data_IF_294282467634
#
_entry.id   IF_294282467634
#
_cell.length_a   1.000
_cell.length_b   1.000
_cell.length_c   1.000
_cell.angle_alpha   90.00
_cell.angle_beta   90.00
_cell.angle_gamma   90.00
#
_symmetry.space_group_name_H-M   'P 1'
#
loop_
_entity.id
_entity.type
_entity.pdbx_description
1 polymer ?
#
# COMPACT_ATOMS: atom_id res chain seq x y z
N UNK A 1 21.76 -5.83 -6.61
CA UNK A 1 20.78 -4.40 -7.28
C UNK A 1 21.71 -3.71 -8.18
N UNK A 2 22.58 -3.10 -8.66
CA UNK A 2 23.52 -2.39 -9.69
C UNK A 2 22.95 -3.01 -11.22
N UNK A 3 23.30 -4.54 -11.00
CA UNK A 3 23.03 -5.57 -12.41
C UNK A 3 21.61 -5.61 -12.65
N UNK A 4 20.95 -5.87 -11.74
CA UNK A 4 19.17 -5.60 -12.04
C UNK A 4 18.78 -4.29 -12.85
N UNK A 5 19.10 -2.75 -12.02
CA UNK A 5 18.72 -2.16 -12.77
C UNK A 5 19.38 -1.69 -13.81
N UNK A 6 20.48 -2.35 -14.62
CA UNK A 6 20.80 -2.20 -16.05
C UNK A 6 20.54 -2.89 -16.43
N UNK A 7 19.78 -3.68 -16.43
CA UNK A 7 19.04 -5.01 -17.00
C UNK A 7 17.68 -4.43 -16.97
N UNK A 8 16.76 -4.01 -16.14
CA UNK A 8 15.46 -3.36 -16.69
C UNK A 8 16.03 -1.92 -17.28
N UNK A 9 16.93 -0.97 -17.76
CA UNK A 9 16.84 -0.26 -18.46
C UNK A 9 17.39 -0.76 -19.92
N UNK A 10 18.21 -1.76 -19.95
CA UNK A 10 18.72 -2.51 -21.36
C UNK A 10 17.11 -2.97 -21.58
N UNK A 11 16.61 -3.71 -20.81
CA UNK A 11 15.26 -4.23 -21.49
C UNK A 11 14.34 -3.63 -22.03
N UNK A 12 13.99 -2.14 -21.36
CA UNK A 12 13.53 -0.73 -21.77
C UNK A 12 12.14 -1.20 -20.66
N UNK A 13 12.02 -1.84 -19.65
CA UNK A 13 11.00 -1.92 -19.01
C UNK A 13 10.11 -0.79 -18.84
N UNK A 14 9.03 -0.71 -18.96
CA UNK A 14 7.85 0.69 -18.22
C UNK A 14 7.97 0.81 -16.77
N UNK A 15 8.01 -0.57 -15.73
CA UNK A 15 8.12 -0.17 -15.06
C UNK A 15 8.61 -1.29 -13.85
N UNK A 16 9.04 -0.71 -12.63
CA UNK A 16 9.90 -2.01 -12.34
C UNK A 16 9.15 -2.15 -10.38
N UNK A 17 9.31 -2.98 -10.02
CA UNK A 17 9.08 -3.60 -8.63
C UNK A 17 10.07 -3.63 -8.06
N UNK A 18 10.35 -2.87 -7.04
CA UNK A 18 11.40 -3.51 -6.15
C UNK A 18 11.11 -3.86 -4.62
N UNK A 19 12.06 -4.77 -4.28
CA UNK A 19 11.50 -5.43 -2.77
C UNK A 19 13.28 -4.45 -2.00
N UNK A 20 12.57 -4.24 -1.16
CA UNK A 20 14.02 -4.09 -0.21
C UNK A 20 14.15 -5.04 0.40
N UNK A 21 15.62 -5.17 0.66
CA UNK A 21 16.10 -6.41 1.36
C UNK A 21 16.05 -6.62 2.42
N UNK A 22 16.78 -5.60 3.30
CA UNK A 22 16.67 -5.10 4.64
C UNK A 22 16.74 -3.49 5.15
N UNK A 23 15.39 -3.40 5.82
CA UNK A 23 15.42 -1.96 6.48
C UNK A 23 14.48 -1.43 5.92
N UNK A 24 15.08 -0.45 4.82
CA UNK A 24 14.78 0.47 3.98
C UNK A 24 15.77 1.82 4.04
N UNK A 25 15.86 2.74 5.05
CA UNK A 25 17.03 3.92 4.40
C UNK A 25 18.17 3.58 4.23
N UNK A 26 18.72 2.46 4.55
CA UNK A 26 20.27 2.41 3.98
C UNK A 26 20.28 1.27 2.81
N UNK A 27 18.83 0.83 2.34
CA UNK A 27 18.69 -0.50 1.42
C UNK A 27 19.69 -0.14 0.36
N UNK A 28 19.82 -0.90 -0.79
CA UNK A 28 20.53 -0.79 -2.13
C UNK A 28 19.39 -0.24 -3.31
N UNK A 29 18.23 -0.72 -3.00
CA UNK A 29 16.92 -0.20 -3.49
C UNK A 29 16.83 0.69 -3.40
N UNK A 30 17.47 1.85 -2.17
CA UNK A 30 16.46 2.69 -2.08
C UNK A 30 17.17 3.98 -2.54
N UNK A 31 17.86 3.80 -3.50
CA UNK A 31 18.54 5.01 -4.16
C UNK A 31 17.76 5.62 -5.31
N UNK A 32 16.04 5.19 -5.55
CA UNK A 32 15.21 5.52 -6.40
C UNK A 32 14.72 6.98 -5.51
N UNK A 33 15.28 8.01 -5.93
CA UNK A 33 14.80 9.76 -5.50
C UNK A 33 13.29 9.85 -5.51
N UNK A 34 12.83 9.30 -7.04
CA UNK A 34 10.78 9.37 -7.08
C UNK A 34 10.30 8.25 -7.48
N UNK A 35 10.16 6.92 -6.82
CA UNK A 35 9.06 6.35 -6.82
C UNK A 35 8.29 6.31 -7.31
N UNK A 36 7.15 5.61 -8.11
CA UNK A 36 5.76 6.10 -8.31
C UNK A 36 4.69 6.08 -6.83
N UNK A 37 5.42 5.03 -6.04
CA UNK A 37 4.79 4.58 -5.03
C UNK A 37 5.79 4.42 -4.07
N UNK A 38 5.60 4.58 -2.69
CA UNK A 38 6.38 3.27 -1.32
C UNK A 38 5.23 3.09 -1.29
N UNK A 39 5.53 1.50 -0.98
CA UNK A 39 4.91 0.02 0.01
C UNK A 39 5.20 -0.10 1.72
N UNK A 40 4.25 -0.05 2.39
CA UNK A 40 5.12 -0.58 3.71
C UNK A 40 3.67 -1.73 3.83
N UNK A 41 4.35 -3.51 3.90
CA UNK A 41 3.63 -4.25 4.66
C UNK A 41 3.58 -4.24 5.62
N UNK A 42 3.29 -5.36 6.93
CA UNK A 42 3.22 -5.37 7.84
C UNK A 42 4.66 -5.68 8.40
N UNK A 43 4.89 -4.41 9.71
CA UNK A 43 5.97 -4.40 10.40
C UNK A 43 6.05 -5.26 11.09
N UNK A 44 6.07 -6.01 11.75
CA UNK A 44 7.13 -7.06 13.11
C UNK A 44 7.70 -7.11 13.70
N UNK A 45 8.24 -7.43 14.85
CA UNK A 45 9.46 -7.71 15.59
C UNK A 45 10.29 -8.81 14.72
N UNK A 46 11.15 -8.16 13.58
CA UNK A 46 11.90 -9.01 13.05
C UNK A 46 12.84 -8.33 12.80
N UNK A 47 14.59 -8.94 12.13
CA UNK A 47 15.98 -9.02 12.23
C UNK A 47 16.04 -7.59 13.20
N UNK A 48 15.70 -7.87 14.45
CA UNK A 48 15.85 -6.84 15.70
C UNK A 48 17.13 -6.90 15.80
N UNK A 49 18.24 -7.67 15.78
CA UNK A 49 19.64 -7.15 15.72
C UNK A 49 20.10 -6.35 14.74
N UNK A 50 19.36 -5.58 13.50
CA UNK A 50 20.04 -4.86 12.18
C UNK A 50 18.70 -3.57 12.37
N UNK A 51 17.85 -4.05 12.84
CA UNK A 51 16.67 -2.88 12.51
C UNK A 51 16.04 -2.04 14.21
N UNK A 52 16.72 -2.62 15.04
CA UNK A 52 16.27 -1.98 16.23
C UNK A 52 15.46 -3.06 17.53
N UNK A 53 15.43 -2.47 18.86
CA UNK A 53 14.36 -3.45 19.60
C UNK A 53 13.15 -3.21 19.90
N UNK A 54 12.17 -2.43 19.16
CA UNK A 54 11.54 -1.73 19.26
C UNK A 54 10.47 -2.05 17.90
N UNK A 55 9.08 -1.79 17.99
CA UNK A 55 8.40 -1.52 16.76
C UNK A 55 8.32 0.05 16.17
N UNK A 56 8.63 0.74 17.12
CA UNK A 56 8.99 2.11 16.37
C UNK A 56 10.40 2.38 15.62
N UNK A 57 11.68 1.57 16.30
CA UNK A 57 12.91 1.92 15.33
C UNK A 57 12.71 0.92 14.38
N UNK A 58 12.05 -0.49 14.08
CA UNK A 58 12.08 -0.95 12.97
C UNK A 58 10.93 -0.02 12.17
N UNK A 59 10.31 0.66 12.59
CA UNK A 59 9.33 1.02 11.53
C UNK A 59 9.56 2.44 10.77
N UNK A 60 10.61 3.21 11.78
CA UNK A 60 11.85 4.25 11.69
C UNK A 60 12.86 3.84 10.27
N UNK A 61 13.57 2.94 10.34
CA UNK A 61 14.00 2.24 9.53
C UNK A 61 13.33 1.68 8.02
N UNK A 62 12.34 1.28 8.48
CA UNK A 62 11.66 0.96 7.34
C UNK A 62 10.52 2.30 6.06
N UNK A 63 10.46 2.97 7.49
CA UNK A 63 9.95 4.13 6.59
C UNK A 63 10.73 4.96 6.23
N UNK A 64 11.93 5.00 5.55
CA UNK A 64 13.27 5.33 5.10
C UNK A 64 12.31 5.50 3.73
N UNK A 65 11.86 4.82 3.46
CA UNK A 65 11.44 4.40 1.69
C UNK A 65 10.49 5.52 1.13
N UNK A 66 9.94 6.49 2.35
CA UNK A 66 8.96 7.36 1.64
C UNK A 66 9.97 8.72 1.51
N UNK A 67 9.55 8.94 0.04
CA UNK A 67 9.84 10.25 -0.36
C UNK A 67 8.96 11.07 -0.44
N UNK A 68 9.91 12.11 -0.62
CA UNK A 68 8.50 13.60 -0.77
C UNK A 68 7.87 13.53 -1.99
N UNK A 69 6.54 14.27 -1.20
CA UNK A 69 5.99 14.24 -2.66
C UNK A 69 5.29 13.12 -3.03
N UNK A 70 5.50 11.46 -2.71
CA UNK A 70 5.31 10.41 -3.49
C UNK A 70 3.99 10.04 -2.61
N UNK A 71 3.31 9.01 -2.79
CA UNK A 71 2.37 8.30 -2.22
C UNK A 71 2.80 7.11 -1.38
N UNK A 72 2.46 7.31 -0.24
CA UNK A 72 2.75 5.87 0.59
C UNK A 72 1.43 5.29 1.06
N UNK A 73 1.19 3.40 0.26
CA UNK A 73 0.45 2.94 1.16
C UNK A 73 1.12 2.12 1.74
N UNK A 74 0.11 1.30 3.00
CA UNK A 74 0.90 1.31 4.24
C UNK A 74 -0.23 0.32 4.74
N UNK A 75 -0.14 -1.10 4.89
CA UNK A 75 -0.81 -2.26 5.79
C UNK A 75 -1.52 -1.69 7.33
N UNK A 76 -3.04 -1.68 7.42
CA UNK A 76 -2.79 -1.37 9.32
C UNK A 76 -1.15 -1.97 9.83
N UNK A 77 -1.39 -0.96 10.72
CA UNK A 77 0.01 -1.36 11.81
C UNK A 77 -0.31 -1.19 13.25
N UNK A 78 0.88 -1.64 14.01
CA UNK A 78 0.49 -1.18 15.23
C UNK A 78 0.31 0.05 15.83
N UNK A 79 -0.11 0.86 16.75
CA UNK A 79 0.02 1.96 16.80
C UNK A 79 1.55 2.63 17.17
N UNK A 80 2.52 1.79 17.82
CA UNK A 80 3.67 2.60 17.64
C UNK A 80 4.12 2.66 16.49
N UNK A 81 4.35 1.83 15.29
CA UNK A 81 4.85 1.62 14.05
C UNK A 81 4.01 2.92 12.84
N UNK A 82 2.66 2.69 13.37
CA UNK A 82 1.89 3.89 12.72
C UNK A 82 2.02 5.30 12.60
N UNK A 83 2.10 5.30 13.85
CA UNK A 83 2.68 7.22 14.49
C UNK A 83 4.13 7.34 13.90
N UNK A 84 4.86 6.45 13.72
CA UNK A 84 6.54 6.81 13.13
C UNK A 84 6.08 6.77 11.97
N UNK A 85 5.26 6.06 10.83
CA UNK A 85 4.73 6.09 9.19
C UNK A 85 4.07 7.30 9.16
N UNK A 86 3.08 7.65 10.10
CA UNK A 86 2.30 9.18 9.76
C UNK A 86 3.22 10.19 9.82
N UNK A 87 4.28 10.47 10.99
CA UNK A 87 5.28 11.42 11.15
C UNK A 87 6.05 11.23 9.68
N UNK A 88 6.44 10.42 9.34
CA UNK A 88 7.34 10.74 8.17
C UNK A 88 6.59 10.87 7.12
N UNK A 89 5.26 10.15 6.54
CA UNK A 89 4.90 11.47 5.56
C UNK A 89 4.21 12.30 5.50
N UNK A 90 3.88 12.83 6.78
CA UNK A 90 3.94 14.25 7.34
C UNK A 90 5.03 15.25 6.73
N UNK A 91 6.26 14.68 7.06
CA UNK A 91 7.91 15.58 6.83
C UNK A 91 8.10 15.37 5.59
N UNK A 92 7.44 14.41 4.93
CA UNK A 92 7.69 14.22 3.59
C UNK A 92 6.82 14.80 2.26
N UNK A 93 5.75 15.61 3.62
CA UNK A 93 4.73 15.82 2.38
C UNK A 93 3.94 14.90 1.39
N UNK A 94 4.05 13.57 1.92
CA UNK A 94 3.20 12.36 1.21
C UNK A 94 2.19 12.39 1.11
N UNK A 95 1.30 11.77 0.10
CA UNK A 95 -0.11 10.81 0.56
C UNK A 95 -0.15 9.60 1.33
N UNK A 96 -0.26 9.44 2.23
CA UNK A 96 -0.51 8.77 3.29
C UNK A 96 -2.01 7.30 3.26
N UNK A 97 -2.02 6.44 2.52
CA UNK A 97 -3.13 5.66 2.55
C UNK A 97 -3.02 4.50 3.25
N UNK A 98 -3.75 3.75 4.06
CA UNK A 98 -3.72 2.77 5.13
C UNK A 98 -4.55 1.75 4.42
N UNK A 99 -4.07 0.78 3.74
CA UNK A 99 -4.76 -0.33 3.02
C UNK A 99 -6.22 -0.57 4.48
N UNK A 100 -7.05 -0.25 4.02
CA UNK A 100 -8.12 -0.95 5.12
C UNK A 100 -9.41 -2.27 4.84
N UNK A 101 -8.57 -3.50 5.80
CA UNK A 101 -9.29 -4.98 5.84
C UNK A 101 -10.76 -5.05 5.52
N UNK A 102 -11.63 -3.75 6.35
CA UNK A 102 -12.47 -3.98 6.30
C UNK A 102 -13.14 -3.34 5.15
N UNK A 103 -12.84 -3.03 4.00
CA UNK A 103 -13.26 -2.95 2.55
C UNK A 103 -13.03 -4.22 2.02
N UNK A 104 -12.94 -4.88 2.47
CA UNK A 104 -13.39 -6.54 2.09
C UNK A 104 -14.47 -7.60 2.01
N UNK A 105 -14.97 -7.75 1.54
CA UNK A 105 -16.60 -8.92 1.94
C UNK A 105 -16.33 -9.90 1.40
N UNK A 106 -17.47 -10.89 1.49
CA UNK A 106 -18.31 -12.02 1.56
C UNK A 106 -16.47 -12.72 0.95
N UNK A 107 -15.59 -13.18 2.00
CA UNK A 107 -14.73 -13.33 1.93
C UNK A 107 -14.74 -15.21 1.64
N UNK A 108 -14.13 -15.98 0.99
CA UNK A 108 -14.57 -17.52 1.32
C UNK A 108 -13.19 -17.75 0.51
N UNK A 109 -13.26 -19.26 1.12
CA UNK A 109 -11.42 -20.00 0.76
C UNK A 109 -12.24 -21.61 0.24
N UNK A 110 -11.96 -21.63 -0.68
CA UNK A 110 -12.17 -22.66 -1.81
C UNK A 110 -10.30 -23.53 -2.31
N UNK A 111 -10.31 -24.63 -1.85
CA UNK A 111 -8.82 -25.47 -2.53
C UNK A 111 -7.97 -24.29 -2.14
N UNK A 112 -7.50 -23.70 -0.77
CA UNK A 112 -6.45 -22.84 -0.10
C UNK A 112 -6.32 -21.86 -1.17
N UNK A 113 -7.54 -21.00 -2.38
CA UNK A 113 -7.15 -19.98 -2.49
C UNK A 113 -8.57 -18.98 -1.85
N UNK A 114 -8.49 -17.65 -2.01
CA UNK A 114 -9.29 -17.01 -1.38
C UNK A 114 -9.86 -16.00 -2.95
N UNK A 115 -11.59 -15.64 -2.38
CA UNK A 115 -11.72 -14.73 -3.12
C UNK A 115 -12.89 -14.09 -2.67
N UNK A 116 -13.02 -12.44 -3.01
CA UNK A 116 -13.75 -11.54 -1.81
C UNK A 116 -14.01 -10.50 -3.09
N UNK A 117 -15.01 -9.79 -2.23
CA UNK A 117 -15.21 -8.88 -3.01
C UNK A 117 -14.61 -7.25 -2.13
N UNK A 118 -14.11 -6.42 -2.82
CA UNK A 118 -13.03 -4.93 -2.43
C UNK A 118 -14.11 -4.16 -2.39
N UNK A 119 -14.70 -3.99 -1.58
CA UNK A 119 -15.72 -2.56 -1.83
C UNK A 119 -14.98 -1.28 -1.15
N UNK A 120 -15.07 -0.18 -2.28
CA UNK A 120 -14.49 1.22 -1.99
C UNK A 120 -14.98 1.92 -2.47
N UNK A 121 -15.23 3.44 -1.74
CA UNK A 121 -16.20 4.43 -2.45
C UNK A 121 -15.52 4.61 -4.41
N UNK A 122 -16.52 5.41 -4.38
CA UNK A 122 -16.38 5.74 -5.78
C UNK A 122 -15.54 6.89 -5.95
N UNK A 123 -13.80 7.15 -6.04
CA UNK A 123 -13.23 8.17 -6.11
C UNK A 123 -14.08 9.50 -7.27
N UNK A 124 -14.69 10.14 -6.83
CA UNK A 124 -14.70 11.48 -7.50
C UNK A 124 -13.29 11.91 -8.24
N UNK A 125 -13.09 11.96 -9.24
CA UNK A 125 -12.00 12.85 -9.64
C UNK A 125 -10.94 14.23 -9.22
N UNK A 126 -11.73 14.98 -8.20
CA UNK A 126 -11.07 15.63 -7.12
C UNK A 126 -10.73 15.59 -5.92
N UNK A 127 -11.57 14.14 -5.34
CA UNK A 127 -11.13 14.16 -4.12
C UNK A 127 -10.08 13.72 -3.35
N UNK A 128 -9.08 14.56 -2.69
CA UNK A 128 -7.86 14.15 -2.21
C UNK A 128 -7.75 13.15 -1.23
N UNK A 129 -7.69 11.91 -1.28
CA UNK A 129 -7.92 11.31 0.09
C UNK A 129 -7.29 11.20 1.14
N UNK A 130 -8.52 12.20 2.04
CA UNK A 130 -8.00 12.48 3.51
C UNK A 130 -8.21 11.08 4.26
N UNK A 131 -6.79 11.01 5.16
CA UNK A 131 -6.71 9.97 6.05
C UNK A 131 -8.54 9.37 7.10
N UNK A 132 -8.49 8.80 7.50
CA UNK A 132 -10.02 7.98 8.54
C UNK A 132 -10.21 9.19 9.56
N UNK A 133 -8.85 10.20 9.82
CA UNK A 133 -9.09 10.98 11.13
C UNK A 133 -9.77 11.90 11.26
N UNK A 134 -9.93 12.58 10.02
CA UNK A 134 -10.81 13.36 10.02
C UNK A 134 -12.60 13.79 9.72
N UNK A 135 -13.04 12.35 9.87
CA UNK A 135 -14.49 11.86 9.59
C UNK A 135 -14.75 12.02 10.74
N UNK A 136 -14.81 12.94 12.04
CA UNK A 136 -15.88 13.00 13.20
C UNK A 136 -16.37 14.74 12.96
N UNK A 137 -17.17 14.66 12.25
CA UNK A 137 -18.32 15.57 11.92
C UNK A 137 -19.16 14.84 11.27
N UNK A 138 -20.47 14.44 12.47
CA UNK A 138 -22.09 14.13 12.24
C UNK A 138 -22.90 14.33 11.13
N UNK A 139 -22.32 13.95 9.83
CA UNK A 139 -23.80 14.11 8.73
C UNK A 139 -23.81 12.47 8.36
N UNK A 140 -24.64 12.00 8.95
CA UNK A 140 -25.61 10.64 8.55
C UNK A 140 -26.31 11.08 7.42
N UNK A 141 -25.43 10.70 6.16
CA UNK A 141 -25.54 10.78 4.79
C UNK A 141 -25.93 9.25 4.65
N UNK A 142 -27.01 8.88 4.27
CA UNK A 142 -27.38 7.59 4.00
C UNK A 142 -26.78 7.44 2.50
N UNK A 143 -25.48 6.56 3.08
CA UNK A 143 -24.69 6.30 1.28
C UNK A 143 -25.63 5.26 0.69
N UNK A 144 -25.63 5.83 -0.47
CA UNK A 144 -26.28 4.89 -1.86
C UNK A 144 -25.12 4.09 -1.90
N UNK A 145 -25.79 2.50 -2.20
CA UNK A 145 -24.91 1.49 -3.17
C UNK A 145 -24.57 1.92 -3.87
N UNK A 146 -24.81 2.97 -5.25
CA UNK A 146 -24.16 3.67 -6.26
C UNK A 146 -22.83 4.44 -5.77
N UNK A 147 -22.28 4.45 -4.52
CA UNK A 147 -21.29 5.64 -4.30
C UNK A 147 -20.02 4.74 -4.46
N UNK A 148 -20.26 3.24 -4.03
CA UNK A 148 -19.35 2.09 -4.11
C UNK A 148 -18.65 1.42 -5.28
N UNK A 149 -17.68 1.44 -6.02
CA UNK A 149 -17.01 0.15 -6.24
C UNK A 149 -16.85 -0.96 -5.81
N UNK A 150 -17.30 -2.66 -6.27
CA UNK A 150 -17.61 -3.58 -5.92
C UNK A 150 -16.38 -3.95 -7.02
N UNK A 151 -15.07 -4.42 -6.62
CA UNK A 151 -14.33 -5.42 -7.47
C UNK A 151 -14.05 -6.67 -6.90
N UNK A 152 -14.79 -7.88 -7.50
CA UNK A 152 -14.49 -9.55 -7.29
C UNK A 152 -12.86 -9.61 -7.50
N UNK A 153 -12.24 -10.35 -6.94
CA UNK A 153 -10.87 -10.48 -6.38
C UNK A 153 -10.43 -11.91 -6.37
N UNK A 154 -9.82 -12.63 -7.12
CA UNK A 154 -9.47 -13.81 -6.98
C UNK A 154 -7.93 -14.45 -6.67
N UNK A 155 -7.85 -14.63 -5.58
CA UNK A 155 -6.09 -14.78 -5.64
C UNK A 155 -5.65 -16.31 -5.35
N UNK A 156 -5.26 -16.29 -6.12
CA UNK A 156 -3.94 -17.83 -6.85
C UNK A 156 -3.04 -17.85 -6.13
N UNK A 157 -3.15 -17.35 -5.53
CA UNK A 157 -1.81 -17.48 -4.11
C UNK A 157 -2.54 -18.11 -2.98
N UNK A 158 -2.16 -18.88 -1.94
CA UNK A 158 -2.26 -20.08 -0.43
C UNK A 158 -2.09 -18.92 0.63
N UNK A 159 -2.77 -18.53 1.06
CA UNK A 159 -2.55 -17.91 3.16
C UNK A 159 -3.50 -16.90 2.92
N UNK A 160 -4.08 -17.00 4.92
CA UNK A 160 -4.82 -15.97 5.20
C UNK A 160 -4.36 -14.30 4.90
N UNK A 161 -3.06 -14.11 4.75
CA UNK A 161 -2.66 -13.00 4.76
C UNK A 161 -1.88 -12.86 3.30
N UNK A 162 -2.69 -13.12 2.76
CA UNK A 162 -2.65 -13.01 0.91
C UNK A 162 -3.51 -12.23 0.69
N UNK A 163 -4.78 -12.28 1.56
CA UNK A 163 -5.76 -11.16 1.70
C UNK A 163 -5.74 -9.95 2.04
N UNK A 164 -4.79 -9.81 2.90
CA UNK A 164 -4.19 -8.45 3.65
C UNK A 164 -3.15 -7.76 2.59
N UNK A 165 -2.09 -8.33 2.07
CA UNK A 165 -1.86 -7.80 1.14
C UNK A 165 -1.82 -7.84 -0.16
N UNK A 166 -3.48 -8.12 -0.62
CA UNK A 166 -4.46 -7.68 -1.47
C UNK A 166 -5.15 -6.65 -1.99
N UNK A 167 -5.29 -6.60 -0.31
CA UNK A 167 -5.99 -4.81 -0.35
C UNK A 167 -4.87 -3.27 -0.58
N UNK A 168 -3.67 -3.78 0.09
CA UNK A 168 -2.49 -3.04 0.05
C UNK A 168 -2.00 -3.04 -1.81
N UNK A 169 -2.02 -4.23 -2.53
CA UNK A 169 -2.01 -3.86 -3.55
C UNK A 169 -3.04 -3.60 -4.23
N UNK A 170 -4.51 -3.38 -4.04
CA UNK A 170 -5.29 -2.45 -5.15
C UNK A 170 -5.20 -1.27 -4.58
N UNK A 171 -4.92 -0.83 -3.26
CA UNK A 171 -4.86 0.63 -3.22
C UNK A 171 -3.84 1.02 -3.72
N UNK A 172 -2.70 0.56 -4.25
CA UNK A 172 -1.21 0.57 -4.73
C UNK A 172 -1.66 0.33 -6.55
N UNK A 173 -2.38 -0.22 -6.56
CA UNK A 173 -2.94 0.04 -8.37
C UNK A 173 -3.86 0.95 -8.18
N UNK A 174 -4.54 1.64 -7.92
CA UNK A 174 -5.81 2.52 -7.70
C UNK A 174 -4.80 3.67 -7.88
N UNK A 175 -3.59 3.58 -7.11
CA UNK A 175 -2.60 5.41 -7.53
C UNK A 175 -2.32 5.40 -8.74
N UNK A 176 -1.69 4.03 -9.05
CA UNK A 176 -1.02 4.07 -10.41
C UNK A 176 -1.91 4.10 -11.57
N UNK A 177 -3.11 4.00 -11.44
CA UNK A 177 -4.22 4.28 -12.34
C UNK A 177 -4.62 5.52 -12.88
N UNK A 178 -4.46 6.32 -11.77
CA UNK A 178 -4.39 7.85 -12.06
C UNK A 178 -3.24 7.94 -13.51
N UNK A 179 -2.23 7.54 -13.77
CA UNK A 179 -1.04 7.49 -14.37
C UNK A 179 -1.15 6.81 -15.41
N UNK A 180 -1.95 5.57 -15.60
CA UNK A 180 -1.85 4.43 -16.41
C UNK A 180 -2.94 3.63 -16.41
N UNK A 181 -3.76 4.61 -17.29
CA UNK A 181 -5.21 4.29 -17.92
C UNK A 181 -5.13 2.60 -17.99
N UNK A 182 -3.96 2.15 -18.61
CA UNK A 182 -4.15 0.70 -18.87
C UNK A 182 -4.43 -0.31 -17.82
N UNK A 183 -4.08 0.24 -16.29
CA UNK A 183 -4.24 -0.43 -15.42
C UNK A 183 -6.07 -0.36 -14.90
N UNK A 184 -6.66 -0.90 -15.46
CA UNK A 184 -8.53 -1.14 -15.21
C UNK A 184 -8.57 -1.72 -14.38
N UNK A 185 -10.02 -2.01 -13.99
CA UNK A 185 -10.94 -3.10 -12.65
C UNK A 185 -10.30 -4.48 -13.37
N UNK A 186 -10.58 -4.47 -14.23
CA UNK A 186 -10.63 -6.07 -15.20
C UNK A 186 -8.98 -6.20 -15.11
N UNK A 187 -8.03 -5.74 -14.56
CA UNK A 187 -6.59 -6.07 -14.49
C UNK A 187 -6.41 -5.88 -13.03
N UNK A 188 -7.20 -5.87 -12.14
CA UNK A 188 -6.76 -5.54 -10.75
C UNK A 188 -7.76 -6.92 -10.42
N UNK A 189 -8.56 -7.59 -11.09
CA UNK A 189 -9.16 -8.41 -10.61
C UNK A 189 -8.68 -10.34 -10.56
#
# INVERSE_FOLDING_TARGET
>A
TAAAFLWFYEENCDMALLEVGMGGATDATNLIKKPLVSVLTSISMDHIRFLGNSLAEIATVKSGIIKPQVPVVTMQQKPEAMEVIKKKAEEMQAELIVADITQMQNITQKDGRYAFEWKAPRRNSNEVCIAPDAVKNNIQKEESEKDFLCIPVTLSLCGAFQVENAVCVINTLRILQKKYPKITETVIQ
#
